data_IF_479529620301
#
_entry.id   IF_479529620301
#
_cell.length_a   1.000
_cell.length_b   1.000
_cell.length_c   1.000
_cell.angle_alpha   90.00
_cell.angle_beta   90.00
_cell.angle_gamma   90.00
#
_symmetry.space_group_name_H-M   'P 1'
#
loop_
_entity.id
_entity.type
_entity.pdbx_description
1 polymer ?
#
# COMPACT_ATOMS: atom_id res chain seq x y z
N UNK A 1 -36.35 -13.59 21.51
CA UNK A 1 -35.73 -12.82 20.62
C UNK A 1 -34.04 -12.55 20.99
N UNK A 2 -33.38 -14.05 20.43
CA UNK A 2 -32.28 -14.14 20.62
C UNK A 2 -31.03 -13.16 20.75
N UNK A 3 -30.00 -12.61 21.13
CA UNK A 3 -29.12 -11.59 20.57
C UNK A 3 -28.52 -12.38 19.58
N UNK A 4 -28.61 -11.70 18.04
CA UNK A 4 -27.72 -11.81 17.40
C UNK A 4 -26.27 -11.26 17.73
N UNK A 5 -24.75 -12.43 18.43
CA UNK A 5 -23.57 -12.27 18.59
C UNK A 5 -23.53 -11.89 17.43
N UNK A 6 -22.84 -10.45 17.35
CA UNK A 6 -21.83 -9.82 16.02
C UNK A 6 -20.69 -10.82 16.60
N UNK A 7 -20.46 -11.85 15.40
CA UNK A 7 -19.04 -12.07 15.70
C UNK A 7 -17.72 -11.41 15.24
N UNK A 8 -16.98 -11.36 15.91
CA UNK A 8 -15.72 -10.70 15.82
C UNK A 8 -15.62 -10.50 14.47
N UNK A 9 -15.32 -9.02 13.88
CA UNK A 9 -15.44 -8.91 12.85
C UNK A 9 -13.27 -9.35 12.00
N UNK A 10 -13.03 -10.41 13.01
CA UNK A 10 -11.51 -11.13 11.71
C UNK A 10 -12.22 -11.59 10.52
N UNK A 11 -11.48 -10.48 9.91
CA UNK A 11 -10.91 -11.03 8.49
C UNK A 11 -10.83 -12.10 8.14
N UNK A 12 -11.18 -13.24 7.53
CA UNK A 12 -11.04 -14.77 7.40
C UNK A 12 -10.17 -14.41 6.17
N UNK A 13 -8.94 -15.26 6.94
CA UNK A 13 -8.06 -15.25 5.59
C UNK A 13 -7.79 -16.80 5.01
N UNK A 14 -7.68 -17.14 3.59
CA UNK A 14 -7.43 -18.33 3.09
C UNK A 14 -6.82 -19.57 3.65
N UNK A 15 -6.04 -19.28 4.29
CA UNK A 15 -5.31 -19.76 5.34
C UNK A 15 -6.17 -20.51 6.48
N UNK A 16 -7.08 -19.34 7.01
CA UNK A 16 -8.22 -19.93 7.91
C UNK A 16 -9.41 -21.11 7.59
N UNK A 17 -9.64 -20.62 6.07
CA UNK A 17 -10.25 -21.80 5.31
C UNK A 17 -10.03 -23.13 4.64
N UNK A 18 -8.60 -23.71 4.99
CA UNK A 18 -7.87 -24.78 5.22
C UNK A 18 -7.30 -24.62 3.77
N UNK A 19 -7.47 -23.73 3.08
CA UNK A 19 -6.50 -23.29 1.46
C UNK A 19 -4.99 -23.58 1.39
N UNK A 20 -4.73 -24.51 1.20
CA UNK A 20 -2.48 -24.83 1.48
C UNK A 20 -2.20 -24.18 0.51
N UNK A 21 -1.02 -23.12 1.46
CA UNK A 21 -0.14 -22.44 1.01
C UNK A 21 1.06 -23.09 0.88
N UNK A 22 2.41 -22.90 0.40
CA UNK A 22 3.50 -23.42 0.32
C UNK A 22 4.49 -22.21 1.37
N UNK A 23 5.24 -22.89 1.95
CA UNK A 23 6.29 -22.03 2.87
C UNK A 23 6.00 -21.62 4.41
N UNK A 24 6.51 -21.76 5.42
CA UNK A 24 6.69 -20.93 6.71
C UNK A 24 6.54 -19.42 6.71
N UNK A 25 5.24 -19.05 6.84
CA UNK A 25 5.47 -17.78 7.58
C UNK A 25 6.21 -17.62 8.71
N UNK A 26 6.13 -15.85 9.08
CA UNK A 26 6.55 -15.17 9.94
C UNK A 26 4.84 -14.96 10.71
N UNK A 27 4.95 -14.27 12.35
CA UNK A 27 4.48 -14.97 12.80
C UNK A 27 2.93 -13.99 12.62
N UNK A 28 3.02 -13.25 11.95
CA UNK A 28 1.28 -12.42 11.43
C UNK A 28 0.81 -12.70 9.94
N UNK A 29 2.17 -13.25 9.10
CA UNK A 29 2.04 -13.65 7.97
C UNK A 29 1.67 -12.53 7.07
N UNK A 30 2.18 -11.51 7.23
CA UNK A 30 1.98 -10.17 6.60
C UNK A 30 3.72 -9.62 6.91
N UNK A 31 3.28 -8.37 5.99
CA UNK A 31 5.05 -7.87 5.46
C UNK A 31 5.77 -6.98 6.40
N UNK A 32 4.97 -6.81 7.81
CA UNK A 32 5.20 -6.60 8.80
C UNK A 32 6.06 -7.48 9.77
N UNK A 33 6.28 -8.93 9.34
CA UNK A 33 7.10 -9.77 9.82
C UNK A 33 8.52 -9.50 9.45
N UNK A 34 8.37 -8.66 8.63
CA UNK A 34 10.03 -7.88 8.15
C UNK A 34 10.34 -6.62 9.24
N UNK A 35 11.50 -6.96 10.06
CA UNK A 35 11.79 -6.02 11.18
C UNK A 35 11.79 -4.60 10.56
N UNK A 36 11.52 -3.42 11.53
CA UNK A 36 11.54 -2.25 11.22
C UNK A 36 10.44 -1.96 10.09
N UNK A 37 9.45 -2.98 9.08
CA UNK A 37 8.36 -2.37 8.34
C UNK A 37 7.16 -1.80 9.02
N UNK A 38 6.41 -0.31 8.55
CA UNK A 38 5.53 -0.31 9.16
C UNK A 38 4.52 0.02 8.05
N UNK A 39 3.26 -0.49 8.21
CA UNK A 39 1.97 0.07 7.11
C UNK A 39 0.91 0.91 7.96
N UNK A 40 0.36 1.64 7.09
CA UNK A 40 -0.74 2.75 7.76
C UNK A 40 -1.55 3.53 6.74
N UNK A 41 -3.04 3.17 6.76
CA UNK A 41 -4.32 2.99 5.97
C UNK A 41 -4.81 4.64 6.64
N UNK A 42 -5.35 4.60 5.13
CA UNK A 42 -6.33 5.86 5.29
C UNK A 42 -7.43 5.72 4.52
N UNK A 43 -8.62 5.46 5.02
CA UNK A 43 -9.83 4.61 4.51
C UNK A 43 -10.77 5.59 4.29
N UNK A 44 -11.49 5.98 2.98
CA UNK A 44 -12.42 7.21 2.43
C UNK A 44 -13.48 6.51 2.04
N UNK A 45 -14.59 6.19 3.11
CA UNK A 45 -15.69 5.66 2.54
C UNK A 45 -17.31 6.63 3.11
N UNK A 46 -17.96 7.34 1.93
CA UNK A 46 -18.86 8.21 2.11
C UNK A 46 -19.97 8.09 0.63
N UNK A 47 -21.05 8.06 1.04
CA UNK A 47 -22.30 8.15 0.17
C UNK A 47 -22.76 9.66 -0.22
N UNK A 48 -22.02 10.49 -1.73
CA UNK A 48 -22.43 11.27 -1.80
C UNK A 48 -24.37 11.86 -2.14
N UNK A 49 -24.81 12.91 -1.97
CA UNK A 49 -25.93 13.28 -1.86
C UNK A 49 -26.67 13.13 -3.45
N UNK A 50 -26.02 13.13 -4.64
CA UNK A 50 -25.87 12.89 -5.85
C UNK A 50 -25.83 11.21 -6.53
N UNK A 51 -26.12 10.27 -5.10
CA UNK A 51 -26.17 8.81 -5.93
C UNK A 51 -24.78 8.46 -5.71
N UNK A 52 -23.77 9.13 -6.22
CA UNK A 52 -22.63 9.07 -6.19
C UNK A 52 -21.74 8.11 -5.06
N UNK A 53 -20.75 7.30 -5.43
CA UNK A 53 -20.19 6.53 -4.00
C UNK A 53 -18.63 7.40 -3.83
N UNK A 54 -18.27 7.75 -2.71
CA UNK A 54 -16.31 7.64 -2.59
C UNK A 54 -16.20 6.40 -1.68
N UNK A 55 -15.33 5.49 -2.71
CA UNK A 55 -14.62 4.31 -2.16
C UNK A 55 -13.21 4.54 -2.29
N UNK A 56 -12.41 5.34 -1.56
CA UNK A 56 -11.05 5.36 -1.84
C UNK A 56 -10.00 5.74 -0.53
N UNK A 57 -9.05 4.95 -1.18
CA UNK A 57 -8.02 5.93 0.28
C UNK A 57 -6.46 5.96 -0.26
N UNK A 58 -5.76 6.05 0.51
CA UNK A 58 -4.07 5.89 0.60
C UNK A 58 -3.56 4.97 1.79
N UNK A 59 -2.49 4.24 0.88
CA UNK A 59 -1.84 2.92 1.78
C UNK A 59 -0.23 3.63 1.90
N UNK A 60 0.24 3.32 3.40
CA UNK A 60 1.59 4.03 3.34
C UNK A 60 2.77 2.47 3.70
N UNK A 61 3.30 2.06 2.97
CA UNK A 61 4.48 1.46 3.62
C UNK A 61 5.81 2.32 3.92
N UNK A 62 6.32 1.67 4.72
CA UNK A 62 7.77 2.82 5.40
C UNK A 62 8.66 1.30 5.78
N UNK A 63 9.33 1.12 5.20
CA UNK A 63 10.63 -0.07 4.80
C UNK A 63 11.39 -0.30 6.31
N UNK A 64 11.69 1.37 7.05
CA UNK A 64 12.15 1.20 8.23
C UNK A 64 11.47 2.15 9.37
N UNK A 65 9.66 1.94 9.33
CA UNK A 65 9.17 3.19 9.82
C UNK A 65 9.54 4.80 9.92
N UNK A 66 9.36 5.35 10.74
CA UNK A 66 10.02 6.91 10.50
C UNK A 66 11.20 7.19 10.32
N UNK A 67 12.46 6.44 10.36
CA UNK A 67 13.45 6.24 9.93
C UNK A 67 13.55 6.43 8.22
N UNK A 68 12.35 6.25 7.28
CA UNK A 68 12.56 5.55 6.45
C UNK A 68 13.11 7.15 5.66
N UNK A 69 13.09 8.36 6.50
CA UNK A 69 13.26 9.74 5.58
C UNK A 69 14.51 9.77 5.93
N UNK A 70 15.49 8.96 6.65
CA UNK A 70 16.88 9.17 6.40
C UNK A 70 18.13 8.69 6.18
N UNK A 71 17.42 6.92 6.24
CA UNK A 71 17.63 6.16 5.96
C UNK A 71 17.24 5.15 4.80
N UNK A 72 17.87 5.22 3.92
CA UNK A 72 17.75 4.22 2.59
C UNK A 72 17.21 2.81 2.47
N UNK A 73 16.86 2.04 2.14
CA UNK A 73 16.83 0.68 1.43
C UNK A 73 17.40 0.32 0.19
N UNK A 74 17.89 -0.79 -0.18
CA UNK A 74 18.32 -0.93 -1.20
C UNK A 74 16.65 -1.17 -1.67
N UNK A 75 16.57 -0.90 -3.02
CA UNK A 75 14.85 -1.24 -3.86
C UNK A 75 15.31 -1.01 -5.34
N UNK A 76 14.32 -1.58 -6.27
CA UNK A 76 13.98 -1.60 -7.45
C UNK A 76 12.74 -1.88 -7.51
N UNK A 77 12.27 -1.53 -9.32
CA UNK A 77 11.06 -1.58 -9.66
C UNK A 77 11.30 -2.22 -10.99
N UNK A 78 9.65 -2.73 -11.26
CA UNK A 78 9.61 -3.44 -12.11
C UNK A 78 8.15 -3.62 -13.20
N UNK A 79 8.08 -2.92 -13.80
CA UNK A 79 6.85 -2.68 -14.60
C UNK A 79 6.57 -3.06 -15.61
N UNK A 80 5.26 -4.54 -15.07
CA UNK A 80 4.86 -5.32 -16.42
C UNK A 80 4.25 -4.75 -17.23
N UNK A 81 3.29 -3.88 -17.46
CA UNK A 81 3.36 -2.85 -18.50
C UNK A 81 3.08 -1.36 -18.21
N UNK A 82 2.86 -0.71 -19.24
CA UNK A 82 2.84 0.70 -19.06
C UNK A 82 1.28 1.36 -18.72
N UNK A 83 0.55 0.47 -18.59
CA UNK A 83 -0.94 0.87 -17.78
C UNK A 83 -1.13 1.05 -16.58
N UNK A 84 -0.36 1.76 -16.09
CA UNK A 84 -0.32 2.61 -14.81
C UNK A 84 0.47 3.75 -14.28
N UNK A 85 0.59 4.34 -13.48
CA UNK A 85 1.74 4.99 -12.43
C UNK A 85 2.53 5.09 -11.73
N UNK A 86 3.66 4.77 -11.62
CA UNK A 86 4.39 4.86 -10.65
C UNK A 86 5.45 5.99 -10.43
N UNK A 87 5.96 7.06 -9.32
CA UNK A 87 6.18 7.95 -9.41
C UNK A 87 7.86 7.31 -8.98
N UNK A 88 9.24 8.35 -8.79
CA UNK A 88 10.30 8.11 -8.21
C UNK A 88 10.90 6.79 -8.54
N UNK A 89 10.67 6.28 -9.66
CA UNK A 89 11.31 5.26 -10.52
C UNK A 89 12.59 5.45 -11.04
N UNK A 90 12.80 6.60 -11.36
CA UNK A 90 13.69 6.69 -12.60
C UNK A 90 14.76 6.61 -11.65
N UNK A 91 14.57 7.84 -10.31
CA UNK A 91 16.05 7.68 -9.50
C UNK A 91 15.84 6.15 -8.98
N UNK A 92 15.38 5.53 -8.55
CA UNK A 92 15.01 4.16 -7.90
C UNK A 92 15.85 3.53 -8.77
N UNK A 93 15.55 3.39 -9.76
CA UNK A 93 16.34 2.20 -11.31
C UNK A 93 17.89 2.85 -11.36
N UNK A 94 18.15 4.54 -11.55
CA UNK A 94 19.78 4.80 -11.27
C UNK A 94 20.40 4.58 -9.81
N UNK A 95 19.81 4.70 -8.88
CA UNK A 95 20.83 4.53 -7.40
C UNK A 95 20.35 3.45 -6.54
N UNK A 96 19.62 2.32 -7.60
CA UNK A 96 19.65 1.36 -6.44
C UNK A 96 18.65 1.36 -5.13
N UNK A 97 18.22 2.78 -4.73
CA UNK A 97 18.34 2.83 -3.42
C UNK A 97 16.49 2.94 -3.61
N UNK A 98 15.90 3.00 -2.77
CA UNK A 98 14.40 3.65 -2.25
C UNK A 98 14.65 4.51 -0.85
N UNK A 99 14.03 5.76 -1.20
CA UNK A 99 14.35 6.85 -0.10
C UNK A 99 12.63 7.32 0.46
N UNK A 100 12.13 6.97 1.50
CA UNK A 100 11.09 7.18 2.24
C UNK A 100 10.34 6.31 2.21
N UNK A 101 8.41 6.58 1.99
CA UNK A 101 7.52 5.67 1.98
C UNK A 101 7.38 5.26 0.15
N UNK A 102 6.98 3.92 0.46
CA UNK A 102 6.01 3.27 -1.30
C UNK A 102 4.40 3.87 0.13
N UNK A 103 3.65 4.75 -1.25
CA UNK A 103 2.39 4.92 -1.15
C UNK A 103 1.72 4.77 -2.32
N UNK A 104 0.39 4.09 -1.89
CA UNK A 104 -0.58 3.77 -3.22
C UNK A 104 -1.66 4.13 -2.89
N UNK A 105 -2.27 4.84 -3.76
CA UNK A 105 -3.36 5.41 -4.03
C UNK A 105 -4.79 5.36 -5.42
N UNK A 106 -5.36 6.48 -5.46
CA UNK A 106 -6.10 6.26 -6.89
C UNK A 106 -5.60 6.86 -7.70
N UNK A 107 -5.39 6.55 -9.04
CA UNK A 107 -4.68 7.24 -10.47
C UNK A 107 -5.06 8.38 -10.07
N UNK A 108 -6.27 9.28 -9.73
CA UNK A 108 -6.30 10.55 -10.26
C UNK A 108 -5.87 11.54 -8.79
N UNK A 109 -5.51 10.56 -7.45
CA UNK A 109 -4.39 10.96 -6.76
C UNK A 109 -3.26 10.80 -6.71
N UNK A 110 -2.62 10.34 -7.81
CA UNK A 110 -0.86 10.15 -7.41
C UNK A 110 -0.35 11.78 -7.22
N UNK A 111 -0.59 12.36 -7.56
CA UNK A 111 0.18 13.92 -7.80
C UNK A 111 0.06 14.74 -6.03
N UNK A 112 -1.45 14.54 -5.81
CA UNK A 112 -2.04 15.12 -4.33
C UNK A 112 -1.20 13.71 -3.25
N UNK A 113 -0.96 12.81 -3.81
CA UNK A 113 -0.22 11.87 -2.51
C UNK A 113 1.59 12.31 -2.96
N UNK A 114 2.05 12.66 -4.24
CA UNK A 114 3.19 12.34 -4.21
C UNK A 114 3.56 13.91 -3.36
N UNK A 115 3.12 15.39 -3.60
CA UNK A 115 3.24 16.33 -2.90
C UNK A 115 3.17 15.89 -0.91
N UNK A 116 2.02 15.35 -0.93
CA UNK A 116 1.61 15.30 0.58
C UNK A 116 3.16 14.41 1.26
N UNK A 117 3.58 13.27 0.47
CA UNK A 117 5.33 12.60 0.85
C UNK A 117 6.25 13.54 1.01
N UNK A 118 6.27 14.79 0.16
CA UNK A 118 7.10 15.72 0.04
C UNK A 118 6.87 16.67 1.56
N UNK A 119 5.84 17.21 1.63
CA UNK A 119 5.23 17.65 2.74
C UNK A 119 5.49 17.06 4.07
N UNK A 120 5.45 15.95 4.14
CA UNK A 120 5.32 15.39 5.99
C UNK A 120 6.96 14.88 5.70
N UNK A 121 7.86 14.46 5.24
CA UNK A 121 9.25 14.68 4.88
C UNK A 121 9.45 16.09 5.40
N UNK A 122 9.23 16.93 5.32
CA UNK A 122 9.83 18.61 5.16
C UNK A 122 9.62 18.78 6.45
N UNK A 123 7.95 18.56 7.12
CA UNK A 123 7.34 18.56 8.40
C UNK A 123 8.25 18.08 9.59
N UNK A 124 8.55 16.36 8.94
CA UNK A 124 9.74 15.93 10.16
C UNK A 124 10.79 16.44 10.38
N UNK A 125 11.60 17.35 9.87
CA UNK A 125 12.40 18.31 9.76
C UNK A 125 13.84 17.47 9.75
N UNK A 126 13.89 16.74 8.98
CA UNK A 126 15.30 15.81 9.37
C UNK A 126 16.18 16.17 8.17
N UNK A 127 15.83 17.51 7.50
CA UNK A 127 17.34 18.15 6.22
C UNK A 127 18.29 17.83 7.23
N UNK A 128 19.40 17.63 5.69
CA UNK A 128 20.28 18.28 6.25
C UNK A 128 21.05 19.29 6.62
N UNK A 129 22.24 19.36 6.42
CA UNK A 129 23.05 20.72 7.45
C UNK A 129 22.94 22.24 6.65
N UNK A 130 22.05 21.99 5.38
CA UNK A 130 21.91 22.73 4.10
C UNK A 130 20.58 23.43 4.35
N UNK A 131 19.90 22.33 5.17
CA UNK A 131 18.30 22.90 5.43
C UNK A 131 17.23 22.91 4.07
N UNK A 132 18.15 21.91 2.93
CA UNK A 132 17.35 21.81 1.87
C UNK A 132 16.84 20.36 2.13
N UNK A 133 15.48 20.13 1.43
CA UNK A 133 14.91 18.74 1.33
C UNK A 133 14.76 18.61 -0.02
N UNK A 134 15.29 17.37 -0.60
CA UNK A 134 15.26 16.88 -2.24
C UNK A 134 14.70 15.48 -1.76
N UNK A 135 13.52 14.86 -2.77
CA UNK A 135 12.82 13.99 -2.50
C UNK A 135 11.98 13.98 -3.74
N UNK A 136 12.17 12.49 -4.31
CA UNK A 136 11.29 12.11 -5.44
C UNK A 136 10.91 10.80 -4.80
N UNK A 137 9.88 10.99 -4.06
CA UNK A 137 8.46 9.87 -3.62
C UNK A 137 7.97 8.67 -4.69
N UNK A 138 8.14 7.54 -3.89
CA UNK A 138 7.16 6.78 -4.71
C UNK A 138 5.65 6.34 -4.32
N UNK A 139 4.75 6.67 -5.41
CA UNK A 139 3.64 6.78 -5.06
C UNK A 139 3.16 6.10 -6.44
N UNK A 140 2.43 4.81 -6.19
CA UNK A 140 1.97 3.83 -7.12
C UNK A 140 0.27 3.93 -7.46
N UNK A 141 -0.30 4.24 -8.14
CA UNK A 141 -1.75 4.34 -8.73
C UNK A 141 -2.12 2.27 -8.62
N UNK A 142 -3.56 3.13 -8.21
CA UNK A 142 -4.89 1.82 -8.08
C UNK A 142 -6.06 2.46 -9.11
N UNK A 143 -6.78 1.91 -9.80
CA UNK A 143 -7.90 2.29 -10.34
C UNK A 143 -9.00 1.88 -9.71
N UNK A 144 -9.77 3.19 -9.01
CA UNK A 144 -10.79 2.76 -8.14
C UNK A 144 -12.20 2.92 -9.44
N UNK A 145 -12.01 3.60 -10.33
CA UNK A 145 -12.88 4.25 -10.65
C UNK A 145 -14.53 3.89 -11.08
N UNK A 146 -15.05 2.25 -10.69
CA UNK A 146 -15.58 1.59 -10.69
C UNK A 146 -16.61 1.81 -9.56
N UNK A 147 -16.22 1.91 -8.64
CA UNK A 147 -16.96 1.77 -7.05
C UNK A 147 -16.67 3.43 -6.54
N UNK A 148 -15.55 4.64 -6.97
CA UNK A 148 -15.56 5.56 -6.17
C UNK A 148 -15.47 6.63 -7.34
N UNK A 149 -16.35 7.75 -7.06
CA UNK A 149 -16.48 8.90 -7.75
C UNK A 149 -15.09 9.49 -8.18
N UNK A 150 -13.96 8.78 -8.69
CA UNK A 150 -12.66 9.13 -8.98
C UNK A 150 -12.12 10.64 -9.39
N UNK A 151 -13.16 10.91 -10.04
CA UNK A 151 -12.66 12.40 -10.89
C UNK A 151 -13.59 13.28 -9.43
N UNK A 152 -14.10 13.35 -8.98
CA UNK A 152 -14.36 13.96 -7.74
C UNK A 152 -13.09 14.78 -6.37
N UNK A 153 -11.76 13.63 -7.11
CA UNK A 153 -10.62 14.49 -6.15
C UNK A 153 -10.42 14.34 -4.56
N UNK A 154 -11.10 13.42 -4.00
CA UNK A 154 -11.51 12.88 -2.54
C UNK A 154 -10.56 12.75 -1.71
N UNK A 155 -9.73 12.24 -2.18
CA UNK A 155 -8.21 12.06 -1.28
C UNK A 155 -7.24 13.69 -1.17
N UNK A 156 -6.80 14.15 -0.02
CA UNK A 156 -6.40 15.29 0.09
C UNK A 156 -5.07 14.76 0.51
N UNK A 157 -3.90 16.07 0.48
CA UNK A 157 -3.15 15.79 1.65
C UNK A 157 -3.06 15.71 2.59
N UNK A 158 -3.82 15.78 3.35
CA UNK A 158 -4.04 15.30 4.98
C UNK A 158 -4.61 13.91 4.99
N UNK A 159 -5.13 13.25 4.66
CA UNK A 159 -4.98 11.89 4.21
C UNK A 159 -3.75 10.82 3.74
N UNK A 160 -2.66 11.56 2.84
CA UNK A 160 -1.66 10.94 2.95
C UNK A 160 -0.96 10.88 4.15
N UNK A 161 -0.45 12.06 4.85
CA UNK A 161 0.27 12.53 5.90
C UNK A 161 -0.86 11.52 6.94
N UNK A 162 -2.11 11.29 7.10
CA UNK A 162 -2.95 10.44 7.93
C UNK A 162 -2.06 8.75 7.90
N UNK A 163 -1.99 8.02 6.49
CA UNK A 163 -2.02 7.01 6.37
C UNK A 163 -0.09 6.64 6.50
N UNK A 164 0.61 7.87 6.49
CA UNK A 164 1.79 8.07 7.12
C UNK A 164 1.89 8.06 8.40
N UNK A 165 1.14 8.45 9.23
CA UNK A 165 1.58 9.15 10.99
C UNK A 165 0.66 7.57 11.17
N UNK A 166 -0.05 7.29 10.75
CA UNK A 166 -0.66 5.78 11.45
C UNK A 166 0.52 4.67 11.13
N UNK A 167 1.34 4.87 10.36
CA UNK A 167 2.23 4.03 9.85
C UNK A 167 2.21 2.67 11.41
N UNK A 168 2.38 1.84 11.35
CA UNK A 168 2.79 0.81 12.93
C UNK A 168 3.10 -0.65 12.14
N UNK A 169 3.45 -1.24 13.39
CA UNK A 169 4.48 -2.97 13.08
C UNK A 169 2.91 -3.37 13.75
N UNK A 170 3.00 -4.78 13.36
CA UNK A 170 1.86 -5.50 13.88
C UNK A 170 1.33 -6.00 12.89
N UNK A 171 0.06 -6.71 12.93
CA UNK A 171 -1.03 -6.99 12.10
C UNK A 171 -1.73 -5.85 11.15
N UNK A 172 -1.48 -6.15 9.74
CA UNK A 172 -1.69 -5.48 8.65
C UNK A 172 -3.46 -5.08 8.41
N UNK A 173 -4.57 -4.44 8.19
CA UNK A 173 -5.54 -4.42 8.15
C UNK A 173 -5.73 -4.57 6.53
N UNK A 174 -6.65 -5.71 6.14
CA UNK A 174 -6.65 -6.48 4.79
C UNK A 174 -8.11 -6.01 4.28
N UNK A 175 -8.26 -5.97 3.07
CA UNK A 175 -9.27 -6.00 2.25
C UNK A 175 -9.76 -4.47 1.68
N UNK A 176 -10.85 -3.88 2.14
CA UNK A 176 -11.70 -2.51 2.16
C UNK A 176 -10.63 -1.66 2.56
N UNK A 177 -9.71 -1.46 2.82
CA UNK A 177 -8.54 -0.26 3.72
C UNK A 177 -7.48 0.37 2.73
N UNK A 178 -7.97 1.60 2.64
CA UNK A 178 -6.57 2.55 2.36
C UNK A 178 -6.72 2.19 0.89
N UNK A 179 -5.79 2.73 -0.04
CA UNK A 179 -5.99 2.24 -1.81
C UNK A 179 -6.40 1.58 -2.35
N UNK A 180 -6.63 -0.13 -1.23
CA UNK A 180 -7.79 -0.88 -1.78
C UNK A 180 -8.66 -0.95 -1.65
N UNK A 181 -9.30 0.35 -1.06
CA UNK A 181 -10.90 0.35 -1.02
C UNK A 181 -11.75 0.49 -1.89
N UNK A 182 -11.52 0.93 -3.13
CA UNK A 182 -12.32 0.83 -3.99
C UNK A 182 -12.37 0.09 -5.30
N UNK A 183 -11.15 -1.27 -5.22
CA UNK A 183 -11.04 -1.75 -6.10
C UNK A 183 -11.13 -3.01 -6.64
N UNK A 184 -11.49 -3.07 -7.62
CA UNK A 184 -11.71 -4.29 -8.83
C UNK A 184 -10.83 -5.20 -9.25
N UNK A 185 -10.92 -6.17 -9.00
CA UNK A 185 -9.73 -7.17 -10.26
C UNK A 185 -10.28 -8.25 -10.61
N UNK A 186 -10.48 -8.63 -11.87
CA UNK A 186 -11.11 -10.04 -12.53
C UNK A 186 -12.89 -10.16 -11.75
N UNK A 187 -13.24 -8.99 -11.96
CA UNK A 187 -14.88 -8.60 -11.77
C UNK A 187 -14.95 -8.87 -10.78
N UNK A 188 -14.02 -9.20 -9.47
CA UNK A 188 -14.56 -9.48 -7.96
C UNK A 188 -13.73 -8.08 -7.27
N UNK A 189 -14.84 -8.08 -6.03
CA UNK A 189 -14.28 -6.76 -5.53
C UNK A 189 -13.11 -7.17 -4.78
N UNK A 190 -11.76 -6.42 -4.75
CA UNK A 190 -10.38 -6.72 -4.09
C UNK A 190 -9.84 -5.50 -3.33
N UNK A 191 -8.92 -5.64 -2.74
CA UNK A 191 -8.26 -4.62 -1.48
C UNK A 191 -6.58 -4.88 -1.29
N UNK A 192 -6.58 -5.00 -0.51
CA UNK A 192 -5.32 -4.61 0.16
C UNK A 192 -4.96 -6.30 1.08
N UNK A 193 -4.21 -6.81 0.65
CA UNK A 193 -3.67 -8.22 1.27
C UNK A 193 -2.06 -8.29 1.28
N UNK A 194 -2.03 -9.23 2.47
CA UNK A 194 0.02 -9.10 3.13
C UNK A 194 -0.25 -10.97 3.44
N UNK A 195 1.14 -10.77 3.28
CA UNK A 195 1.74 -12.17 3.36
C UNK A 195 3.46 -12.00 3.50
N UNK A 196 3.87 -12.99 4.90
CA UNK A 196 5.18 -13.59 4.78
C UNK A 196 5.82 -14.85 4.42
N UNK A 197 7.08 -14.79 4.58
CA UNK A 197 7.51 -16.11 4.49
C UNK A 197 9.00 -16.00 4.67
N UNK A 198 9.26 -17.48 5.79
CA UNK A 198 10.86 -17.18 6.54
C UNK A 198 11.34 -18.33 5.74
N UNK A 199 12.60 -18.07 4.76
CA UNK A 199 13.63 -18.58 4.17
C UNK A 199 14.21 -18.84 4.68
N UNK A 200 14.67 -20.35 5.06
CA UNK A 200 16.01 -21.03 5.73
C UNK A 200 17.30 -20.89 4.73
N UNK A 201 18.48 -20.44 4.96
CA UNK A 201 19.72 -20.47 3.86
C UNK A 201 20.85 -20.59 4.67
N UNK A 202 22.10 -20.99 3.81
CA UNK A 202 22.96 -20.89 4.28
C UNK A 202 24.06 -19.79 5.75
N UNK A 203 23.40 -18.83 4.85
CA UNK A 203 23.70 -17.69 5.62
C UNK A 203 22.79 -16.99 7.12
N UNK A 204 21.88 -17.52 7.22
CA UNK A 204 21.14 -17.63 8.45
C UNK A 204 19.13 -17.71 7.69
N UNK A 205 18.41 -17.27 8.41
CA UNK A 205 17.10 -17.22 8.34
C UNK A 205 16.68 -15.61 7.91
N UNK A 206 15.94 -15.51 6.75
CA UNK A 206 15.35 -14.49 6.06
C UNK A 206 13.39 -14.31 5.85
N UNK A 207 13.12 -13.26 6.58
CA UNK A 207 11.85 -12.94 5.97
C UNK A 207 11.64 -11.95 5.05
N UNK A 208 10.85 -12.59 4.34
CA UNK A 208 10.61 -11.97 2.92
C UNK A 208 9.00 -11.70 2.98
N UNK A 209 8.91 -10.45 3.62
CA UNK A 209 7.39 -9.49 3.46
C UNK A 209 6.80 -9.22 1.98
N UNK A 210 5.56 -9.39 1.79
CA UNK A 210 4.50 -8.99 0.81
C UNK A 210 3.43 -8.05 0.98
N UNK A 211 3.15 -6.78 0.95
CA UNK A 211 1.67 -5.85 0.83
C UNK A 211 1.34 -5.94 -0.30
N UNK A 212 0.36 -6.58 -1.19
CA UNK A 212 -0.55 -5.99 -2.18
C UNK A 212 -1.61 -5.51 -2.08
N UNK A 213 -1.84 -4.19 -3.27
CA UNK A 213 -3.04 -3.55 -4.02
C UNK A 213 -3.26 -4.48 -4.95
N UNK A 214 -3.83 -5.37 -5.13
CA UNK A 214 -4.60 -5.84 -6.52
C UNK A 214 -5.07 -4.55 -7.45
N UNK A 215 -4.89 -4.64 -8.81
CA UNK A 215 -5.35 -3.92 -10.17
C UNK A 215 -6.08 -4.77 -10.89
N UNK A 216 -6.89 -3.84 -10.96
CA UNK A 216 -7.71 -4.43 -12.83
C UNK A 216 -6.77 -4.66 -13.67
N UNK A 217 -6.73 -5.68 -14.50
CA UNK A 217 -5.52 -5.94 -15.65
C UNK A 217 -6.19 -5.69 -16.82
N UNK A 218 -6.50 -4.58 -17.38
CA UNK A 218 -6.80 -4.61 -18.50
C UNK A 218 -5.92 -4.80 -19.29
N UNK A 219 -5.68 -5.80 -19.97
CA UNK A 219 -5.66 -6.37 -20.94
C UNK A 219 -5.60 -7.65 -21.71
N UNK A 220 -5.22 -8.03 -22.78
CA UNK A 220 -5.29 -9.67 -23.64
C UNK A 220 -4.80 -10.43 -23.03
N UNK A 221 -3.44 -10.22 -22.54
CA UNK A 221 -2.44 -10.85 -22.14
C UNK A 221 -2.78 -11.75 -21.56
N UNK A 222 -3.62 -11.56 -19.92
CA UNK A 222 -4.06 -12.15 -18.86
C UNK A 222 -4.79 -12.90 -19.35
N UNK A 223 -5.64 -13.14 -20.70
CA UNK A 223 -7.00 -14.36 -20.76
C UNK A 223 -5.91 -15.15 -21.91
N UNK A 224 -4.73 -15.21 -21.78
CA UNK A 224 -3.74 -16.40 -22.74
C UNK A 224 -2.97 -17.02 -22.02
N UNK A 225 -2.16 -16.92 -20.90
CA UNK A 225 -1.63 -17.10 -19.96
C UNK A 225 -1.05 -17.50 -18.47
N UNK A 226 -3.09 -18.09 -18.00
CA UNK A 226 -2.95 -18.95 -16.76
C UNK A 226 -3.75 -20.12 -17.55
#
# INVERSE_FOLDING_TARGET
>A
ISPVLFADDQTVRARDLGIPFEGKTGPLNAITDVEGVTVGHETIIRDLADGKAVRTGVTAVLPRGKKSNVLPVFGASFALNGNGEMTGTAWLEESGLLEGPVMITNTHSVGTVHQAAIEWRVEAGDADSSGYWWSLPVVAETWDGYLNDINGFHVKSQHAKAALNNAKTGPVEEGNVGGGTGMICHDFKCGIGTSSRVVETVDGSFTVGVLRSEERRVGKECRIGC
#
